data_IF_530177552147
#
_entry.id   IF_530177552147
#
_cell.length_a   1.000
_cell.length_b   1.000
_cell.length_c   1.000
_cell.angle_alpha   90.00
_cell.angle_beta   90.00
_cell.angle_gamma   90.00
#
_symmetry.space_group_name_H-M   'P 1'
#
loop_
_entity.id
_entity.type
_entity.pdbx_description
1 polymer ?
#
# COMPACT_ATOMS: atom_id res chain seq x y z
N UNK A 1 1.58 -5.57 -52.33
CA UNK A 1 2.79 -5.92 -52.05
C UNK A 1 3.45 -4.35 -51.46
N UNK A 2 2.57 -3.86 -50.05
CA UNK A 2 3.16 -2.40 -49.52
C UNK A 2 3.82 -3.01 -47.65
N UNK A 3 5.19 -3.06 -47.96
CA UNK A 3 5.14 -4.03 -46.43
C UNK A 3 4.96 -2.59 -45.39
N UNK A 4 4.53 -2.51 -44.59
CA UNK A 4 4.18 -1.73 -43.30
C UNK A 4 5.21 -2.23 -42.17
N UNK A 5 6.45 -1.27 -42.45
CA UNK A 5 6.78 -1.77 -40.85
C UNK A 5 6.59 -1.48 -39.92
N UNK A 6 5.73 -1.95 -38.99
CA UNK A 6 5.89 -1.55 -37.36
C UNK A 6 6.75 -1.04 -36.86
N UNK A 7 6.99 0.05 -36.49
CA UNK A 7 7.66 0.36 -35.45
C UNK A 7 6.94 0.24 -34.12
N UNK A 8 8.21 -0.40 -33.43
CA UNK A 8 7.78 -1.12 -31.92
C UNK A 8 7.92 0.35 -31.26
N UNK A 9 7.00 1.01 -31.11
CA UNK A 9 6.80 2.07 -29.89
C UNK A 9 6.80 1.49 -28.31
N UNK A 10 7.72 1.23 -27.56
CA UNK A 10 7.69 1.48 -25.99
C UNK A 10 7.64 2.94 -26.09
N UNK A 11 6.17 3.57 -25.18
CA UNK A 11 5.54 4.75 -24.28
C UNK A 11 3.92 5.09 -25.16
N UNK A 12 2.80 4.66 -24.34
CA UNK A 12 1.97 5.24 -24.22
C UNK A 12 1.25 4.66 -22.74
N UNK A 13 1.44 4.48 -21.43
CA UNK A 13 0.45 4.61 -20.66
C UNK A 13 0.11 5.73 -20.24
N UNK A 14 0.55 7.21 -20.24
CA UNK A 14 0.62 8.77 -19.54
C UNK A 14 -0.26 9.40 -20.38
N UNK A 15 -1.42 8.80 -20.84
CA UNK A 15 -1.99 10.34 -21.97
C UNK A 15 -3.67 10.05 -22.15
N UNK A 16 -4.19 9.29 -21.27
CA UNK A 16 -5.63 9.32 -20.77
C UNK A 16 -6.13 9.14 -19.09
N UNK A 17 -5.48 8.14 -18.82
CA UNK A 17 -5.45 8.70 -17.26
C UNK A 17 -5.68 10.21 -16.78
N UNK A 18 -6.80 10.85 -16.48
CA UNK A 18 -6.51 12.03 -16.23
C UNK A 18 -5.30 12.56 -14.88
N UNK A 19 -5.26 13.82 -15.24
CA UNK A 19 -4.36 13.61 -13.42
C UNK A 19 -5.24 13.56 -12.59
N UNK A 20 -3.70 12.80 -11.37
CA UNK A 20 -4.61 12.85 -10.77
C UNK A 20 -5.09 14.18 -9.73
N UNK A 21 -6.49 14.64 -10.08
CA UNK A 21 -6.86 15.85 -9.81
C UNK A 21 -8.43 15.15 -9.30
N UNK A 22 -8.69 14.82 -8.22
CA UNK A 22 -9.94 15.32 -7.58
C UNK A 22 -11.42 14.53 -8.57
N UNK A 23 -11.30 13.63 -8.57
CA UNK A 23 -12.48 12.63 -8.56
C UNK A 23 -12.79 11.72 -7.43
N UNK A 24 -13.58 12.51 -6.45
CA UNK A 24 -14.46 11.21 -5.41
C UNK A 24 -14.85 10.78 -5.71
N UNK A 25 -14.57 9.32 -7.06
CA UNK A 25 -15.06 8.13 -6.72
C UNK A 25 -16.08 7.65 -5.52
N UNK A 26 -17.27 8.45 -5.69
CA UNK A 26 -18.40 7.57 -4.96
C UNK A 26 -18.50 6.63 -5.00
N UNK A 27 -17.88 5.78 -4.09
CA UNK A 27 -17.76 4.35 -4.01
C UNK A 27 -19.18 4.09 -3.75
N UNK A 28 -20.19 3.55 -5.15
CA UNK A 28 -21.85 3.26 -4.40
C UNK A 28 -21.40 2.27 -3.64
N UNK A 29 -22.56 2.30 -2.88
CA UNK A 29 -22.51 1.55 -2.14
C UNK A 29 -23.43 -0.31 -2.33
N UNK A 30 -22.35 -0.39 -2.89
CA UNK A 30 -23.00 -1.92 -3.57
C UNK A 30 -22.21 -3.60 -3.60
N UNK A 31 -22.03 -3.85 -1.93
CA UNK A 31 -21.29 -4.86 -1.78
C UNK A 31 -21.49 -5.87 -3.06
N UNK A 32 -20.07 -6.57 -3.18
CA UNK A 32 -19.72 -7.45 -4.19
C UNK A 32 -20.56 -8.31 -3.96
N UNK A 33 -21.73 -8.58 -4.80
CA UNK A 33 -22.99 -9.29 -4.82
C UNK A 33 -22.97 -11.44 -4.92
N UNK A 34 -21.44 -11.49 -5.45
CA UNK A 34 -20.90 -12.83 -4.95
C UNK A 34 -20.43 -13.61 -3.52
N UNK A 35 -20.66 -12.28 -2.56
CA UNK A 35 -19.92 -12.31 -1.28
C UNK A 35 -20.46 -13.69 -0.44
N UNK A 36 -21.89 -13.76 -0.50
CA UNK A 36 -22.14 -14.95 -0.01
C UNK A 36 -22.73 -15.79 -1.10
N UNK A 37 -22.03 -15.82 -1.99
CA UNK A 37 -22.44 -17.29 -2.82
C UNK A 37 -21.13 -18.62 -2.51
N UNK A 38 -21.53 -19.49 -3.16
CA UNK A 38 -20.43 -20.28 -3.09
C UNK A 38 -20.30 -21.23 -4.78
N UNK A 39 -21.65 -20.96 -5.52
CA UNK A 39 -21.87 -20.40 -7.02
C UNK A 39 -22.09 -19.08 -7.70
N UNK A 40 -21.30 -18.95 -8.40
CA UNK A 40 -21.49 -17.84 -9.43
C UNK A 40 -21.40 -18.23 -10.74
N UNK A 41 -22.87 -18.00 -11.50
CA UNK A 41 -22.65 -17.68 -12.84
C UNK A 41 -22.42 -16.90 -13.74
N UNK A 42 -21.83 -16.72 -14.72
CA UNK A 42 -21.48 -15.50 -16.34
C UNK A 42 -21.86 -16.49 -17.26
N UNK A 43 -21.74 -15.59 -18.38
CA UNK A 43 -22.32 -15.89 -19.62
C UNK A 43 -21.18 -14.86 -20.38
N UNK A 44 -20.80 -15.51 -21.97
CA UNK A 44 -20.20 -15.28 -22.69
C UNK A 44 -20.97 -14.60 -23.64
N UNK A 45 -21.15 -12.97 -23.73
CA UNK A 45 -22.19 -12.49 -24.86
C UNK A 45 -21.88 -11.28 -25.30
N UNK A 46 -21.53 -10.64 -26.01
CA UNK A 46 -21.43 -11.25 -27.53
C UNK A 46 -20.16 -12.07 -27.62
N UNK A 47 -20.18 -12.94 -28.51
CA UNK A 47 -18.32 -14.02 -28.80
C UNK A 47 -17.97 -12.73 -29.84
N UNK A 48 -16.81 -13.19 -29.54
CA UNK A 48 -15.35 -12.24 -30.36
C UNK A 48 -16.34 -11.96 -32.44
N UNK A 49 -16.21 -11.32 -32.48
CA UNK A 49 -16.63 -10.95 -34.18
C UNK A 49 -14.91 -11.26 -34.92
N UNK A 50 -14.28 -11.14 -34.86
CA UNK A 50 -12.41 -11.52 -35.48
C UNK A 50 -12.19 -12.80 -36.24
N UNK A 51 -12.29 -13.08 -37.42
CA UNK A 51 -12.78 -14.62 -38.36
C UNK A 51 -11.69 -15.56 -37.88
N UNK A 52 -10.88 -15.22 -36.65
CA UNK A 52 -9.64 -16.95 -36.85
C UNK A 52 -9.91 -17.64 -35.14
N UNK A 53 -10.57 -16.79 -33.90
CA UNK A 53 -10.03 -17.69 -32.72
C UNK A 53 -11.39 -18.66 -32.75
N UNK A 54 -10.71 -19.69 -32.35
CA UNK A 54 -11.45 -20.87 -31.93
C UNK A 54 -12.46 -20.10 -30.45
N UNK A 55 -13.52 -20.58 -30.91
CA UNK A 55 -14.45 -19.97 -29.82
C UNK A 55 -14.28 -21.21 -28.75
N UNK A 56 -13.88 -22.28 -28.65
CA UNK A 56 -13.96 -23.67 -27.34
C UNK A 56 -12.49 -22.91 -26.81
N UNK A 57 -11.89 -22.53 -27.72
CA UNK A 57 -10.08 -21.60 -26.92
C UNK A 57 -10.42 -20.52 -25.87
N UNK A 58 -11.44 -19.43 -27.02
CA UNK A 58 -12.05 -18.15 -25.90
C UNK A 58 -12.86 -18.68 -24.51
N UNK A 59 -13.24 -20.02 -24.59
CA UNK A 59 -14.31 -20.65 -23.58
C UNK A 59 -13.58 -21.17 -22.58
N UNK A 60 -11.94 -21.45 -22.80
CA UNK A 60 -11.45 -22.37 -21.87
C UNK A 60 -10.75 -21.60 -21.66
N UNK A 61 -10.19 -20.33 -21.94
CA UNK A 61 -9.25 -19.27 -21.56
C UNK A 61 -10.10 -18.76 -20.18
N UNK A 62 -11.45 -18.05 -20.47
CA UNK A 62 -12.35 -17.68 -19.71
C UNK A 62 -12.56 -18.81 -18.48
N UNK A 63 -12.64 -19.92 -18.70
CA UNK A 63 -13.02 -20.93 -17.83
C UNK A 63 -12.08 -21.06 -16.43
N UNK A 64 -10.66 -21.18 -17.23
CA UNK A 64 -8.83 -21.05 -16.59
C UNK A 64 -9.06 -19.89 -15.80
N UNK A 65 -9.60 -18.80 -16.08
CA UNK A 65 -9.19 -17.25 -15.32
C UNK A 65 -10.35 -17.48 -13.72
N UNK A 66 -11.42 -17.66 -14.59
CA UNK A 66 -12.47 -18.28 -13.33
C UNK A 66 -11.94 -19.41 -12.27
N UNK A 67 -11.49 -20.63 -13.25
CA UNK A 67 -10.95 -21.35 -11.96
C UNK A 67 -9.76 -20.95 -11.23
N UNK A 68 -8.79 -19.79 -11.47
CA UNK A 68 -8.13 -19.79 -10.65
C UNK A 68 -8.42 -19.03 -9.75
N UNK A 69 -9.56 -17.92 -9.38
CA UNK A 69 -10.28 -17.21 -8.35
C UNK A 69 -11.15 -18.14 -7.79
N UNK A 70 -11.66 -18.82 -8.21
CA UNK A 70 -12.75 -19.77 -7.69
C UNK A 70 -11.89 -21.15 -7.09
N UNK A 71 -10.57 -21.05 -7.10
CA UNK A 71 -9.64 -22.25 -6.26
C UNK A 71 -9.65 -21.64 -5.31
N UNK A 72 -9.27 -19.91 -5.11
CA UNK A 72 -8.82 -19.27 -4.20
C UNK A 72 -9.93 -18.85 -3.25
N UNK A 73 -11.15 -18.39 -3.70
CA UNK A 73 -11.98 -18.08 -3.02
C UNK A 73 -13.05 -19.48 -2.38
N UNK A 74 -12.91 -21.01 -2.93
CA UNK A 74 -13.91 -21.70 -2.85
C UNK A 74 -15.53 -21.35 -3.26
N UNK A 75 -15.16 -20.71 -4.85
CA UNK A 75 -16.38 -20.36 -5.39
C UNK A 75 -16.48 -21.08 -6.88
N UNK A 76 -17.62 -21.87 -6.58
CA UNK A 76 -17.41 -22.43 -8.28
C UNK A 76 -17.84 -21.28 -9.18
N UNK A 77 -17.32 -21.30 -10.40
CA UNK A 77 -17.94 -20.46 -11.50
C UNK A 77 -18.46 -21.10 -12.79
N UNK A 78 -19.90 -21.37 -12.93
CA UNK A 78 -20.75 -22.01 -13.85
C UNK A 78 -20.73 -21.22 -15.27
N UNK A 79 -21.00 -21.38 -16.37
CA UNK A 79 -21.31 -21.42 -17.43
C UNK A 79 -22.81 -20.92 -17.94
N UNK A 80 -23.43 -20.06 -18.08
CA UNK A 80 -24.58 -20.28 -18.39
C UNK A 80 -25.18 -19.70 -19.99
N UNK A 81 -26.32 -20.13 -20.82
CA UNK A 81 -26.90 -18.98 -21.88
C UNK A 81 -27.40 -18.01 -21.33
N UNK A 82 -28.26 -17.70 -20.73
CA UNK A 82 -28.80 -16.40 -20.18
C UNK A 82 -28.99 -16.60 -18.51
N UNK A 83 -29.36 -15.24 -18.50
CA UNK A 83 -29.47 -14.67 -16.78
C UNK A 83 -28.22 -15.05 -15.66
N UNK A 84 -26.99 -14.67 -16.13
CA UNK A 84 -26.04 -14.89 -15.54
C UNK A 84 -25.70 -13.72 -14.40
N UNK A 85 -24.91 -13.87 -13.05
CA UNK A 85 -24.52 -13.44 -12.23
C UNK A 85 -23.25 -12.14 -13.05
N UNK A 86 -22.20 -12.48 -13.88
CA UNK A 86 -21.45 -11.85 -14.41
C UNK A 86 -21.80 -12.13 -16.10
N UNK A 87 -21.33 -11.00 -16.59
CA UNK A 87 -22.11 -10.57 -18.23
C UNK A 87 -20.80 -10.34 -18.76
N UNK A 88 -19.94 -11.19 -19.61
CA UNK A 88 -18.91 -10.96 -20.19
C UNK A 88 -18.88 -10.81 -21.51
N UNK A 89 -18.50 -10.05 -22.49
CA UNK A 89 -18.48 -9.85 -23.98
C UNK A 89 -17.22 -9.40 -24.70
N UNK A 90 -17.23 -9.52 -25.20
CA UNK A 90 -16.32 -8.89 -27.01
C UNK A 90 -17.22 -8.01 -27.67
N UNK A 91 -16.40 -7.09 -27.52
CA UNK A 91 -17.27 -5.69 -28.77
C UNK A 91 -16.48 -5.17 -29.35
N UNK A 92 -16.93 -4.70 -30.57
CA UNK A 92 -16.18 -3.78 -31.44
C UNK A 92 -16.80 -1.78 -30.91
N UNK A 93 -15.53 -1.10 -31.51
CA UNK A 93 -15.74 0.16 -31.35
C UNK A 93 -17.21 0.67 -31.26
N UNK A 94 -17.86 0.30 -32.76
CA UNK A 94 -19.09 1.08 -32.39
C UNK A 94 -20.35 -0.02 -31.68
N UNK A 95 -19.78 -0.74 -31.48
CA UNK A 95 -21.19 -1.78 -30.26
C UNK A 95 -20.59 -1.82 -29.00
N UNK A 96 -19.62 -1.04 -28.23
CA UNK A 96 -19.41 -1.03 -27.45
C UNK A 96 -19.92 -0.17 -26.23
N UNK A 97 -20.29 -0.10 -25.02
CA UNK A 97 -20.99 0.89 -23.91
C UNK A 97 -20.02 2.23 -24.22
N UNK A 98 -18.77 2.35 -24.36
CA UNK A 98 -18.01 3.34 -24.11
C UNK A 98 -17.01 3.52 -25.41
N UNK A 99 -18.04 3.73 -26.38
CA UNK A 99 -17.57 3.84 -27.59
C UNK A 99 -16.56 5.53 -28.47
N UNK A 100 -15.16 5.60 -27.41
CA UNK A 100 -14.07 6.21 -27.67
C UNK A 100 -13.01 5.64 -27.75
N UNK A 101 -12.65 4.38 -26.66
CA UNK A 101 -11.27 3.67 -27.00
C UNK A 101 -10.50 2.83 -27.43
N UNK A 102 -11.97 2.22 -28.38
CA UNK A 102 -11.51 0.54 -29.24
C UNK A 102 -11.37 1.27 -30.58
N UNK A 103 -9.69 0.93 -30.86
CA UNK A 103 -9.03 1.66 -31.71
C UNK A 103 -7.87 0.44 -32.46
N UNK A 104 -7.75 -0.36 -32.16
CA UNK A 104 -6.86 -1.69 -32.00
C UNK A 104 -5.16 -1.22 -31.71
N UNK A 105 -5.37 -0.46 -31.29
CA UNK A 105 -3.83 -0.55 -30.09
C UNK A 105 -3.97 -0.15 -28.70
N UNK A 106 -3.95 -1.23 -28.11
CA UNK A 106 -3.28 -1.62 -26.32
C UNK A 106 -3.99 -1.48 -25.32
N UNK A 107 -4.33 -2.43 -24.88
CA UNK A 107 -4.42 -2.40 -23.24
C UNK A 107 -5.55 -1.71 -22.49
N UNK A 108 -6.58 -3.10 -21.43
CA UNK A 108 -7.55 -2.67 -20.45
C UNK A 108 -8.14 -1.69 -20.26
N UNK A 109 -9.83 -1.85 -20.42
CA UNK A 109 -10.87 -1.13 -19.71
C UNK A 109 -12.05 -1.98 -19.17
N UNK A 110 -12.10 -1.53 -17.61
CA UNK A 110 -13.58 -2.14 -17.13
C UNK A 110 -14.37 -1.33 -17.01
N UNK A 111 -15.57 -1.13 -17.75
CA UNK A 111 -16.86 0.09 -17.05
C UNK A 111 -17.29 -0.36 -16.03
N UNK A 112 -16.76 0.23 -15.08
CA UNK A 112 -17.56 0.77 -13.82
C UNK A 112 -18.45 2.01 -14.13
N UNK A 113 -19.70 1.49 -14.46
CA UNK A 113 -21.14 2.19 -14.40
C UNK A 113 -21.12 4.00 -15.03
N UNK A 114 -21.33 3.46 -16.09
CA UNK A 114 -21.96 5.09 -17.06
C UNK A 114 -22.71 4.40 -18.24
N UNK A 115 -23.59 3.59 -18.16
CA UNK A 115 -24.61 3.58 -19.74
C UNK A 115 -25.22 4.22 -19.85
N UNK A 116 -24.91 4.79 -21.25
CA UNK A 116 -25.83 5.40 -22.30
C UNK A 116 -27.50 4.83 -22.41
N UNK A 117 -28.22 4.88 -21.62
CA UNK A 117 -29.61 4.52 -21.61
C UNK A 117 -29.90 2.98 -22.61
N UNK A 118 -28.70 1.98 -21.97
CA UNK A 118 -29.45 0.69 -22.28
C UNK A 118 -29.61 -0.15 -20.92
N UNK A 119 -30.36 -0.31 -20.81
CA UNK A 119 -31.41 -1.17 -19.36
C UNK A 119 -30.55 -1.79 -18.71
N UNK A 120 -30.78 -1.57 -17.64
CA UNK A 120 -30.23 -2.34 -16.16
C UNK A 120 -30.46 -3.67 -15.99
N UNK A 121 -29.47 -4.89 -16.87
CA UNK A 121 -29.55 -5.81 -16.56
C UNK A 121 -28.43 -6.12 -15.41
N UNK A 122 -29.27 -6.33 -14.53
CA UNK A 122 -27.96 -6.30 -12.98
C UNK A 122 -26.72 -7.29 -12.73
N UNK A 123 -25.95 -7.03 -12.97
CA UNK A 123 -24.66 -7.55 -12.88
C UNK A 123 -23.64 -6.60 -13.45
N UNK A 124 -22.36 -6.73 -12.85
CA UNK A 124 -21.60 -6.07 -13.68
C UNK A 124 -20.98 -6.71 -15.15
N UNK A 125 -20.20 -5.47 -15.77
CA UNK A 125 -20.10 -6.35 -17.31
C UNK A 125 -18.92 -6.12 -17.50
N UNK A 126 -17.94 -7.11 -17.78
CA UNK A 126 -16.52 -7.41 -18.61
C UNK A 126 -16.91 -7.50 -19.89
N UNK A 127 -16.00 -5.81 -20.47
CA UNK A 127 -15.99 -5.68 -22.03
C UNK A 127 -14.74 -5.79 -22.65
N UNK A 128 -14.21 -7.14 -23.28
CA UNK A 128 -12.59 -6.76 -24.05
C UNK A 128 -12.96 -6.25 -25.58
N UNK A 129 -11.92 -5.86 -25.86
CA UNK A 129 -12.09 -5.28 -27.19
C UNK A 129 -11.52 -6.64 -28.36
N UNK A 130 -13.01 -6.61 -29.05
CA UNK A 130 -12.94 -7.72 -30.02
C UNK A 130 -12.37 -7.10 -31.49
N UNK A 131 -11.43 -5.77 -31.30
CA UNK A 131 -10.40 -5.08 -32.37
C UNK A 131 -9.44 -5.54 -32.32
N UNK A 132 -8.88 -6.17 -31.04
CA UNK A 132 -7.74 -7.02 -30.93
C UNK A 132 -7.41 -8.67 -31.20
N UNK A 133 -6.01 -8.97 -31.74
CA UNK A 133 -5.40 -10.27 -31.91
C UNK A 133 -4.98 -10.74 -30.05
N UNK A 134 -6.16 -12.12 -30.01
CA UNK A 134 -6.10 -12.77 -28.92
C UNK A 134 -5.12 -14.12 -28.86
N UNK A 135 -4.45 -14.35 -28.14
CA UNK A 135 -3.93 -15.36 -28.18
C UNK A 135 -4.36 -16.05 -26.53
N UNK A 136 -4.51 -17.13 -26.39
CA UNK A 136 -4.58 -18.27 -25.42
C UNK A 136 -3.74 -19.60 -25.00
N UNK A 137 -3.77 -20.03 -23.89
CA UNK A 137 -3.11 -21.13 -23.73
C UNK A 137 -3.30 -22.78 -24.88
N UNK A 138 -2.77 -23.22 -25.03
CA UNK A 138 -3.45 -24.78 -25.30
C UNK A 138 -2.70 -25.14 -24.08
N UNK A 139 -3.56 -26.41 -24.09
CA UNK A 139 -3.39 -27.75 -22.92
C UNK A 139 -3.03 -28.42 -23.80
N UNK A 140 -2.01 -29.25 -23.61
CA UNK A 140 -1.77 -30.51 -24.55
C UNK A 140 -1.82 -31.50 -23.07
N UNK A 141 -2.35 -33.18 -23.27
CA UNK A 141 -2.69 -33.79 -22.45
C UNK A 141 -1.71 -34.54 -22.24
N UNK A 142 -1.60 -33.97 -20.69
CA UNK A 142 -0.38 -34.73 -19.60
C UNK A 142 1.11 -34.98 -20.09
N UNK A 143 1.94 -34.15 -19.46
CA UNK A 143 3.38 -33.68 -19.94
C UNK A 143 3.59 -32.00 -20.26
N UNK A 144 4.39 -31.50 -19.59
CA UNK A 144 4.81 -29.81 -19.48
C UNK A 144 5.37 -29.64 -21.19
N UNK A 145 4.38 -29.29 -21.60
CA UNK A 145 5.57 -27.96 -22.58
C UNK A 145 4.98 -26.66 -22.76
N UNK A 146 5.40 -25.55 -22.19
CA UNK A 146 4.42 -24.41 -22.51
C UNK A 146 5.21 -24.34 -24.07
N UNK A 147 4.41 -24.25 -24.95
CA UNK A 147 4.67 -23.60 -26.49
C UNK A 147 3.67 -22.74 -26.85
N UNK A 148 4.46 -21.52 -27.50
CA UNK A 148 3.71 -20.49 -27.29
C UNK A 148 2.63 -21.01 -29.01
N UNK A 149 1.36 -20.16 -28.47
CA UNK A 149 0.97 -19.83 -29.47
C UNK A 149 -0.48 -21.06 -30.48
N UNK A 150 -1.42 -20.70 -29.96
CA UNK A 150 -2.02 -21.34 -31.16
C UNK A 150 -2.54 -20.40 -32.57
N UNK A 151 -1.85 -19.47 -32.51
CA UNK A 151 -1.30 -18.30 -34.12
C UNK A 151 0.19 -18.22 -34.12
N UNK A 152 1.04 -19.32 -34.32
CA UNK A 152 2.36 -19.04 -34.76
C UNK A 152 3.13 -17.43 -34.80
N UNK A 153 3.11 -17.29 -33.75
CA UNK A 153 4.37 -16.32 -33.16
C UNK A 153 3.99 -15.25 -33.85
N UNK A 154 3.07 -14.63 -33.53
CA UNK A 154 2.32 -12.96 -34.17
C UNK A 154 2.82 -12.34 -32.93
N UNK A 155 3.50 -11.36 -33.44
CA UNK A 155 4.67 -10.25 -32.49
C UNK A 155 3.12 -9.44 -32.41
N UNK A 156 2.60 -8.21 -31.26
CA UNK A 156 1.26 -8.23 -30.88
C UNK A 156 0.60 -8.26 -30.20
N UNK A 157 -0.04 -9.72 -30.44
CA UNK A 157 -0.79 -10.48 -29.77
C UNK A 157 -1.31 -10.34 -28.42
N UNK A 158 -2.58 -10.29 -28.02
CA UNK A 158 -2.56 -10.00 -25.85
C UNK A 158 -3.36 -11.20 -26.23
N UNK A 159 -2.34 -11.61 -24.41
CA UNK A 159 -2.49 -12.62 -23.62
C UNK A 159 -4.05 -12.81 -22.95
N UNK A 160 -4.94 -13.48 -23.24
CA UNK A 160 -6.31 -13.40 -23.07
C UNK A 160 -6.45 -14.07 -21.37
N UNK A 161 -5.72 -15.12 -21.30
CA UNK A 161 -5.46 -15.55 -19.84
C UNK A 161 -5.04 -14.90 -18.86
N UNK A 162 -4.67 -14.02 -18.84
CA UNK A 162 -3.59 -12.78 -18.31
C UNK A 162 -4.82 -11.66 -18.34
N UNK A 163 -5.75 -10.87 -19.28
CA UNK A 163 -6.04 -10.16 -19.07
C UNK A 163 -7.68 -10.37 -18.72
N UNK A 164 -7.93 -11.95 -18.56
CA UNK A 164 -9.42 -12.24 -18.47
C UNK A 164 -9.18 -12.33 -16.95
N UNK A 165 -8.10 -12.96 -16.73
CA UNK A 165 -7.56 -12.99 -14.64
C UNK A 165 -7.79 -11.83 -14.23
N UNK A 166 -7.24 -10.74 -14.14
CA UNK A 166 -6.66 -9.58 -14.00
C UNK A 166 -8.35 -8.72 -14.20
N UNK A 167 -8.86 -8.81 -15.00
CA UNK A 167 -10.71 -8.07 -14.83
C UNK A 167 -11.58 -8.75 -14.09
N UNK A 168 -11.57 -10.32 -13.80
CA UNK A 168 -12.22 -10.89 -12.69
C UNK A 168 -11.72 -10.61 -11.46
N UNK A 169 -10.20 -10.49 -11.12
CA UNK A 169 -10.27 -9.49 -10.29
C UNK A 169 -10.72 -8.18 -9.69
N UNK A 170 -10.73 -7.25 -10.78
CA UNK A 170 -11.79 -5.88 -10.28
C UNK A 170 -13.16 -6.91 -9.82
N UNK A 171 -13.56 -7.62 -10.61
CA UNK A 171 -14.69 -8.09 -11.15
C UNK A 171 -15.29 -8.36 -9.09
N UNK A 172 -14.36 -9.36 -8.99
CA UNK A 172 -14.30 -9.73 -7.36
C UNK A 172 -14.05 -9.30 -6.48
N UNK A 173 -13.97 -7.75 -6.98
CA UNK A 173 -13.55 -6.27 -5.76
C UNK A 173 -12.31 -5.94 -5.44
N UNK A 174 -11.02 -6.52 -6.03
CA UNK A 174 -9.95 -6.16 -6.13
C UNK A 174 -9.76 -5.01 -6.68
N UNK A 175 -8.58 -4.09 -6.82
CA UNK A 175 -7.72 -2.96 -7.36
C UNK A 175 -6.51 -3.62 -7.44
N UNK A 176 -5.47 -2.52 -8.59
CA UNK A 176 -4.13 -2.92 -9.09
C UNK A 176 -3.43 -2.43 -7.88
N UNK A 177 -2.66 -3.35 -7.71
CA UNK A 177 -1.65 -4.08 -7.01
C UNK A 177 -0.43 -3.15 -7.33
N UNK A 178 0.78 -2.89 -6.51
CA UNK A 178 1.84 -1.95 -6.57
C UNK A 178 2.90 -2.95 -6.89
N UNK A 179 2.56 -4.44 -7.12
CA UNK A 179 3.62 -5.45 -7.35
C UNK A 179 3.48 -5.76 -8.57
N UNK A 180 4.32 -6.05 -8.94
CA UNK A 180 5.35 -6.27 -10.68
C UNK A 180 4.47 -7.71 -10.79
N UNK A 181 4.92 -8.64 -10.00
CA UNK A 181 4.64 -10.27 -10.01
C UNK A 181 3.29 -10.15 -9.62
N UNK A 182 2.17 -9.68 -9.19
CA UNK A 182 0.64 -9.64 -9.11
C UNK A 182 0.44 -9.77 -10.45
N UNK A 183 -1.14 -10.68 -10.41
CA UNK A 183 -2.28 -10.76 -11.80
C UNK A 183 -2.40 -8.97 -12.25
N UNK A 184 -3.18 -8.49 -10.24
CA UNK A 184 -3.88 -6.82 -10.11
C UNK A 184 -2.71 -5.99 -10.47
N UNK A 185 -1.29 -6.23 -11.24
CA UNK A 185 -0.38 -4.97 -11.12
C UNK A 185 -0.91 -4.30 -12.62
N UNK A 186 -1.02 -3.23 -11.86
CA UNK A 186 -1.31 -1.60 -12.89
C UNK A 186 -0.58 -1.43 -14.12
N UNK A 187 0.68 -1.82 -13.84
CA UNK A 187 1.96 -1.35 -14.82
C UNK A 187 2.01 -2.37 -16.06
N UNK A 188 1.25 -3.27 -16.45
CA UNK A 188 1.24 -4.28 -17.32
C UNK A 188 0.57 -5.76 -17.26
N UNK A 189 -0.56 -6.22 -17.72
CA UNK A 189 -0.47 -7.57 -17.82
C UNK A 189 0.11 -8.74 -18.38
N UNK A 190 1.50 -9.18 -17.82
CA UNK A 190 1.72 -10.08 -18.21
C UNK A 190 1.97 -11.49 -17.47
N UNK A 191 1.28 -11.34 -16.30
CA UNK A 191 1.18 -11.69 -14.76
C UNK A 191 -0.38 -13.01 -15.16
N UNK A 192 -0.24 -13.89 -15.21
CA UNK A 192 -1.51 -15.07 -15.09
C UNK A 192 -1.61 -15.93 -13.81
N UNK A 193 -0.62 -16.29 -13.41
CA UNK A 193 -1.32 -16.64 -12.11
C UNK A 193 -1.02 -16.39 -11.09
N UNK A 194 -1.74 -16.47 -10.25
CA UNK A 194 -2.26 -16.01 -8.75
C UNK A 194 -1.00 -16.03 -8.01
N UNK A 195 -0.83 -14.85 -7.98
CA UNK A 195 0.30 -14.65 -6.64
C UNK A 195 -0.42 -14.95 -4.83
N UNK A 196 0.61 -15.05 -4.28
CA UNK A 196 0.61 -15.23 -2.47
C UNK A 196 -0.21 -13.76 -2.17
N UNK A 197 0.09 -12.55 -2.66
CA UNK A 197 -1.05 -11.09 -2.56
C UNK A 197 -1.93 -11.40 -2.72
N UNK A 198 -2.54 -11.92 -4.41
CA UNK A 198 -3.12 -11.45 -4.99
C UNK A 198 -4.42 -12.70 -4.02
N UNK A 199 -4.22 -14.10 -4.18
CA UNK A 199 -5.14 -14.63 -3.04
C UNK A 199 -5.36 -14.28 -1.79
N UNK A 200 -4.58 -14.26 -0.95
CA UNK A 200 -4.46 -13.37 0.34
C UNK A 200 -5.92 -12.08 0.00
N UNK A 201 -5.61 -11.06 -0.53
CA UNK A 201 -5.93 -9.88 -0.87
C UNK A 201 -7.90 -10.51 -1.52
N UNK A 202 -7.78 -11.54 -2.39
CA UNK A 202 -8.89 -11.97 -2.87
C UNK A 202 -9.90 -12.55 -1.40
N UNK A 203 -8.66 -13.36 -0.41
CA UNK A 203 -9.61 -13.90 0.10
C UNK A 203 -10.23 -13.10 1.89
N UNK A 204 -9.57 -12.10 1.99
CA UNK A 204 -9.61 -11.44 3.08
C UNK A 204 -11.42 -10.33 2.47
N UNK A 205 -11.43 -9.81 0.86
CA UNK A 205 -12.45 -9.16 0.11
C UNK A 205 -13.66 -10.93 0.57
N UNK A 206 -13.27 -11.47 0.70
CA UNK A 206 -14.64 -12.84 0.68
C UNK A 206 -14.58 -12.80 2.72
N UNK A 207 -14.05 -12.57 3.29
CA UNK A 207 -13.86 -13.09 4.49
C UNK A 207 -14.78 -11.71 5.83
N UNK A 208 -14.34 -10.08 4.95
CA UNK A 208 -14.67 -9.21 5.50
C UNK A 208 -16.70 -8.84 5.68
N UNK A 209 -17.31 -9.52 6.42
CA UNK A 209 -18.60 -9.42 5.74
C UNK A 209 -19.17 -8.22 6.72
N UNK A 210 -18.50 -7.16 6.87
CA UNK A 210 -19.19 -5.87 7.11
C UNK A 210 -18.51 -4.55 6.82
N UNK A 211 -19.17 -4.61 5.98
CA UNK A 211 -18.63 -2.69 4.96
C UNK A 211 -17.48 -3.35 3.76
N UNK A 212 -17.58 -2.70 2.42
CA UNK A 212 -17.30 -2.66 1.99
C UNK A 212 -15.82 -1.71 1.42
N UNK A 213 -14.75 -2.04 2.58
CA UNK A 213 -13.26 -1.34 2.19
C UNK A 213 -12.82 -1.36 1.21
N UNK A 214 -13.50 -0.54 0.17
CA UNK A 214 -12.74 -0.44 -1.08
C UNK A 214 -11.37 -0.73 -0.94
N UNK A 215 -10.65 -2.20 -1.78
CA UNK A 215 -9.23 -2.32 -1.85
C UNK A 215 -8.61 -1.94 -2.95
N UNK A 216 -8.32 -0.14 -2.81
CA UNK A 216 -7.74 0.46 -4.00
C UNK A 216 -8.10 2.01 -3.70
N UNK A 217 -9.19 2.29 -3.34
CA UNK A 217 -9.38 3.46 -2.45
C UNK A 217 -9.34 3.15 -1.30
N UNK A 218 -7.79 3.69 -1.10
CA UNK A 218 -7.63 3.29 0.44
C UNK A 218 -8.78 3.71 1.67
N UNK A 219 -9.45 2.93 1.98
CA UNK A 219 -10.23 2.74 2.77
C UNK A 219 -9.61 3.37 4.19
N UNK A 220 -9.96 4.40 4.87
CA UNK A 220 -9.12 4.71 5.91
C UNK A 220 -9.35 3.95 6.72
N UNK A 221 -9.07 3.51 7.50
CA UNK A 221 -9.26 2.41 8.89
C UNK A 221 -9.65 3.42 9.87
N UNK A 222 -10.76 3.32 10.27
CA UNK A 222 -11.51 3.78 11.42
C UNK A 222 -10.40 3.39 12.71
N UNK A 223 -9.86 4.41 13.57
CA UNK A 223 -9.38 4.14 14.80
C UNK A 223 -9.20 5.27 15.45
N UNK A 224 -9.40 5.01 16.91
CA UNK A 224 -9.98 4.78 18.15
C UNK A 224 -8.37 5.77 18.62
N UNK A 225 -9.29 7.35 18.68
CA UNK A 225 -7.59 8.30 18.98
C UNK A 225 -7.97 8.76 20.23
N UNK A 226 -7.67 8.60 21.68
CA UNK A 226 -7.97 9.13 22.98
C UNK A 226 -6.88 10.12 23.14
N UNK A 227 -7.70 11.60 23.53
CA UNK A 227 -7.16 13.15 23.37
C UNK A 227 -6.70 13.04 24.76
N UNK A 228 -4.90 13.29 24.95
CA UNK A 228 -4.40 13.34 26.43
C UNK A 228 -4.33 14.68 26.82
N UNK A 229 -4.60 15.22 28.11
CA UNK A 229 -4.21 16.58 28.92
C UNK A 229 -2.84 16.71 28.23
N UNK A 230 -2.49 17.84 28.24
CA UNK A 230 -1.59 19.07 27.74
C UNK A 230 -1.19 19.26 26.11
N UNK A 231 -0.05 20.36 25.85
CA UNK A 231 0.24 20.35 24.55
C UNK A 231 1.36 20.05 24.51
N UNK A 232 1.70 19.22 23.47
CA UNK A 232 3.06 18.67 22.92
C UNK A 232 3.58 18.85 21.85
N UNK A 233 4.96 19.22 20.81
CA UNK A 233 5.00 19.17 19.49
C UNK A 233 5.43 17.89 19.38
N UNK A 234 6.27 17.10 19.81
CA UNK A 234 6.73 16.04 19.94
C UNK A 234 6.72 15.26 20.96
N UNK A 235 6.18 13.67 20.78
CA UNK A 235 6.04 13.32 21.57
C UNK A 235 6.67 11.30 21.46
N UNK A 236 7.53 10.45 21.98
CA UNK A 236 8.36 9.87 22.36
C UNK A 236 7.56 8.65 23.39
N UNK A 237 7.26 7.24 22.93
CA UNK A 237 6.88 6.25 23.44
C UNK A 237 8.05 5.16 23.62
N UNK A 238 8.66 4.80 24.79
CA UNK A 238 9.99 3.59 24.79
C UNK A 238 9.03 2.44 25.14
N UNK A 239 9.73 1.35 25.21
CA UNK A 239 9.54 -0.33 24.80
C UNK A 239 9.11 -0.45 26.09
N UNK A 240 9.65 0.38 27.29
CA UNK A 240 9.17 0.16 29.11
C UNK A 240 7.77 1.15 29.29
N UNK A 241 7.04 1.18 28.18
CA UNK A 241 6.09 2.00 28.36
C UNK A 241 6.39 3.88 28.85
N UNK A 242 7.20 4.12 29.20
CA UNK A 242 7.38 5.28 29.72
C UNK A 242 7.43 6.33 28.07
N UNK A 243 6.72 7.63 28.50
CA UNK A 243 6.53 8.49 27.51
C UNK A 243 6.93 9.94 27.85
N UNK A 244 7.36 10.31 27.02
CA UNK A 244 8.58 11.42 27.34
C UNK A 244 8.03 12.89 26.15
N UNK A 245 7.96 13.50 25.91
CA UNK A 245 7.55 14.55 25.18
C UNK A 245 8.25 16.14 25.12
N UNK A 246 8.10 17.06 24.55
CA UNK A 246 8.34 18.73 24.38
C UNK A 246 7.30 19.08 23.58
N UNK A 247 7.23 20.46 24.00
CA UNK A 247 6.45 21.48 23.61
C UNK A 247 6.94 22.49 22.86
N UNK A 248 6.02 23.55 22.57
CA UNK A 248 6.60 24.54 21.39
C UNK A 248 7.79 25.76 22.09
N UNK A 249 7.31 25.41 23.49
CA UNK A 249 8.84 26.34 23.98
C UNK A 249 10.39 25.49 23.87
N UNK A 250 10.29 24.26 23.63
CA UNK A 250 11.66 23.55 23.80
C UNK A 250 10.98 22.80 25.55
N UNK A 251 10.21 22.89 26.61
CA UNK A 251 9.91 22.26 27.58
C UNK A 251 9.69 20.95 27.53
N UNK A 252 10.37 19.95 28.21
CA UNK A 252 10.47 18.40 28.89
C UNK A 252 9.28 18.29 29.63
N UNK A 253 8.64 17.31 29.02
CA UNK A 253 7.77 16.76 30.34
C UNK A 253 7.94 14.47 29.92
N UNK A 254 7.42 14.40 30.52
CA UNK A 254 7.35 13.16 31.14
C UNK A 254 5.89 12.70 31.77
N UNK A 255 5.22 11.61 31.17
CA UNK A 255 4.36 11.20 31.46
C UNK A 255 4.07 9.75 32.84
N UNK A 256 3.55 10.71 33.69
CA UNK A 256 3.33 10.00 35.09
C UNK A 256 1.97 9.20 35.51
N UNK A 257 0.97 8.49 34.07
CA UNK A 257 0.23 7.88 34.33
C UNK A 257 -0.96 8.90 34.67
N UNK A 258 -1.50 9.90 35.02
CA UNK A 258 -2.56 11.37 35.10
C UNK A 258 -1.94 12.30 34.16
N UNK A 259 -1.40 12.89 34.02
CA UNK A 259 -0.37 13.65 33.43
C UNK A 259 0.82 13.97 33.01
N UNK A 260 1.40 15.00 32.98
CA UNK A 260 2.81 15.40 32.57
C UNK A 260 3.57 16.23 33.75
N UNK A 261 4.75 15.42 34.23
CA UNK A 261 5.47 16.34 34.84
C UNK A 261 6.27 16.96 34.16
N UNK A 262 6.53 18.14 34.41
CA UNK A 262 7.72 18.85 33.82
C UNK A 262 9.04 18.65 34.10
N UNK A 263 10.31 18.23 33.24
CA UNK A 263 11.64 17.64 33.60
C UNK A 263 12.22 18.99 33.38
N UNK A 264 13.38 19.22 33.90
CA UNK A 264 14.49 20.19 34.18
C UNK A 264 14.85 20.25 32.42
N UNK A 265 15.61 21.06 31.53
CA UNK A 265 16.16 21.30 30.96
C UNK A 265 15.35 21.76 29.78
N UNK A 266 15.92 22.31 28.27
CA UNK A 266 14.97 22.22 27.57
C UNK A 266 15.67 21.15 26.00
N UNK A 267 14.34 20.41 25.34
CA UNK A 267 14.95 19.92 23.86
C UNK A 267 13.89 20.29 22.99
N UNK A 268 14.38 20.14 21.81
CA UNK A 268 13.70 20.87 20.75
C UNK A 268 13.04 19.06 20.23
N UNK A 269 13.30 17.82 20.69
CA UNK A 269 13.33 16.59 20.04
C UNK A 269 13.62 15.43 21.28
N UNK A 270 13.01 14.56 21.46
CA UNK A 270 13.16 13.60 22.50
C UNK A 270 13.08 12.28 22.18
N UNK A 271 13.40 11.35 22.19
CA UNK A 271 13.36 9.77 22.26
C UNK A 271 13.74 8.90 23.17
N UNK A 272 12.83 8.19 23.78
CA UNK A 272 12.57 7.40 24.89
C UNK A 272 12.59 5.80 24.02
N UNK A 273 13.86 5.03 24.20
CA UNK A 273 13.53 3.76 24.42
C UNK A 273 13.70 2.42 25.32
N UNK A 274 14.28 1.93 25.88
CA UNK A 274 14.34 1.06 27.46
C UNK A 274 14.98 1.20 28.68
N UNK A 275 14.29 1.48 29.81
CA UNK A 275 15.25 1.43 30.73
C UNK A 275 15.51 2.65 30.71
N UNK A 276 16.81 3.01 30.74
CA UNK A 276 17.96 4.20 30.73
C UNK A 276 17.79 4.89 28.87
N UNK A 277 17.59 4.69 28.10
CA UNK A 277 17.92 4.70 26.99
C UNK A 277 17.02 6.03 26.84
N UNK A 278 17.13 7.26 27.48
CA UNK A 278 16.47 8.30 27.01
C UNK A 278 17.14 9.34 26.26
N UNK A 279 17.10 10.17 25.02
CA UNK A 279 17.86 11.02 24.92
C UNK A 279 17.28 12.01 24.11
N UNK A 280 17.87 13.24 23.78
CA UNK A 280 17.03 13.98 23.34
C UNK A 280 18.50 15.28 22.51
N UNK A 281 17.91 16.29 21.74
CA UNK A 281 18.69 17.42 20.99
C UNK A 281 17.87 18.64 21.41
N UNK A 282 18.58 19.79 21.84
CA UNK A 282 18.08 21.50 21.88
C UNK A 282 17.92 22.15 20.44
N UNK A 283 17.55 23.16 20.68
CA UNK A 283 17.56 24.13 19.42
C UNK A 283 19.14 24.12 18.71
N UNK A 284 19.55 23.43 19.06
CA UNK A 284 21.51 24.27 19.07
C UNK A 284 22.20 22.92 18.25
N UNK A 285 20.99 21.89 18.01
CA UNK A 285 21.66 20.71 17.82
C UNK A 285 22.40 19.68 18.77
N UNK A 286 22.73 20.39 19.92
CA UNK A 286 23.34 20.16 20.86
C UNK A 286 22.73 18.11 21.76
N UNK A 287 23.62 17.33 21.53
CA UNK A 287 22.80 15.80 22.11
C UNK A 287 23.03 15.73 23.48
N UNK A 288 22.14 15.66 24.17
CA UNK A 288 21.77 15.12 25.83
C UNK A 288 21.15 13.58 25.94
N UNK A 289 21.79 12.73 27.10
CA UNK A 289 21.49 11.55 27.46
C UNK A 289 21.26 11.82 28.83
N UNK A 290 20.02 11.23 29.40
CA UNK A 290 19.39 11.28 30.70
C UNK A 290 20.21 10.32 31.58
N UNK A 291 20.21 10.68 32.51
CA UNK A 291 21.41 10.05 33.44
C UNK A 291 20.12 8.81 34.86
N UNK A 292 18.97 9.58 34.80
CA UNK A 292 18.37 9.41 35.85
C UNK A 292 17.76 10.59 36.86
N UNK A 293 18.79 11.55 36.85
CA UNK A 293 18.28 12.58 37.44
C UNK A 293 18.28 13.97 36.84
N UNK A 294 19.16 14.05 35.73
CA UNK A 294 19.41 15.38 34.57
C UNK A 294 20.17 14.71 33.72
N UNK A 295 20.58 15.83 32.69
CA UNK A 295 21.05 15.42 31.57
C UNK A 295 22.57 15.48 31.25
N UNK A 296 23.14 14.67 30.66
CA UNK A 296 24.74 14.74 30.46
C UNK A 296 24.74 15.05 28.94
N UNK A 297 25.77 15.73 28.43
CA UNK A 297 26.04 16.15 26.98
C UNK A 297 26.62 15.36 26.28
N UNK A 298 26.45 15.00 25.24
CA UNK A 298 27.01 14.14 24.42
C UNK A 298 27.68 14.86 23.02
N UNK A 299 28.99 14.74 23.10
CA UNK A 299 30.02 15.22 22.06
C UNK A 299 28.98 14.72 20.77
N UNK A 300 28.57 15.61 19.80
CA UNK A 300 27.94 15.69 18.41
C UNK A 300 27.10 16.87 18.47
N UNK A 301 26.62 16.89 17.26
CA UNK A 301 25.45 17.61 16.48
C UNK A 301 24.38 16.98 15.99
N UNK A 302 23.16 16.94 16.39
CA UNK A 302 21.66 15.98 15.57
C UNK A 302 20.65 16.81 15.70
N UNK A 303 20.12 17.08 14.87
CA UNK A 303 19.06 17.64 14.58
C UNK A 303 17.48 16.98 15.29
N UNK A 304 17.92 15.61 15.04
CA UNK A 304 16.82 14.36 15.38
C UNK A 304 17.60 13.25 15.90
N UNK A 305 17.47 12.63 16.81
CA UNK A 305 17.79 11.43 17.77
C UNK A 305 16.90 10.21 17.72
N UNK A 306 17.10 9.19 18.05
CA UNK A 306 15.98 8.04 18.35
C UNK A 306 16.49 6.87 18.71
N UNK A 307 16.42 6.37 20.21
CA UNK A 307 17.15 5.24 21.03
C UNK A 307 15.89 4.01 20.97
N UNK A 308 16.56 2.91 20.68
CA UNK A 308 15.35 1.88 20.47
C UNK A 308 16.14 1.27 22.04
N UNK A 309 14.76 -0.29 22.15
CA UNK A 309 15.20 -1.02 23.19
C UNK A 309 16.68 -1.57 24.39
N UNK A 310 17.27 -2.44 22.66
CA UNK A 310 18.34 -2.34 22.92
C UNK A 310 19.04 -1.84 23.00
N UNK A 311 19.37 -0.25 23.56
CA UNK A 311 20.14 1.07 23.30
C UNK A 311 20.67 1.17 22.32
N UNK A 312 20.07 0.58 21.13
CA UNK A 312 20.49 1.28 19.69
C UNK A 312 20.10 2.88 20.03
N UNK A 313 21.36 3.81 18.90
CA UNK A 313 20.65 5.06 19.38
C UNK A 313 21.45 5.52 17.70
N UNK A 314 20.22 6.04 17.64
CA UNK A 314 20.72 6.42 15.57
C UNK A 314 20.41 8.05 15.96
N UNK A 315 20.83 9.00 15.16
CA UNK A 315 20.02 10.49 14.59
C UNK A 315 20.74 10.48 13.42
N UNK A 316 20.33 11.71 13.38
CA UNK A 316 20.37 12.54 11.55
C UNK A 316 20.88 14.10 12.11
N UNK A 317 22.07 14.90 11.54
CA UNK A 317 22.43 16.51 11.48
C UNK A 317 21.68 17.13 10.69
N UNK A 318 21.62 18.75 10.82
CA UNK A 318 21.40 19.46 9.71
C UNK A 318 21.62 18.97 8.44
N UNK A 319 22.94 18.93 7.71
CA UNK A 319 23.03 18.08 6.55
C UNK A 319 22.55 17.16 6.20
N UNK A 320 21.38 16.02 6.93
CA UNK A 320 20.89 15.11 6.51
C UNK A 320 22.03 13.71 6.74
N UNK A 321 22.80 13.57 7.25
CA UNK A 321 24.11 12.85 7.45
C UNK A 321 23.29 11.61 8.32
N UNK A 322 23.63 10.83 8.33
CA UNK A 322 23.47 9.63 9.22
C UNK A 322 24.10 9.51 10.14
N UNK A 323 24.01 9.19 11.79
CA UNK A 323 24.99 8.60 12.66
C UNK A 323 24.54 7.59 13.65
N UNK A 324 25.39 6.55 13.66
CA UNK A 324 25.31 5.78 14.56
C UNK A 324 25.85 5.91 15.94
N UNK A 325 24.96 5.42 17.35
CA UNK A 325 26.26 5.56 18.36
C UNK A 325 27.19 4.30 18.55
N UNK A 326 28.24 4.83 18.64
CA UNK A 326 28.88 3.27 18.88
C UNK A 326 29.49 2.97 20.51
N UNK A 327 28.96 3.72 21.48
CA UNK A 327 29.37 3.62 23.17
C UNK A 327 30.37 4.39 23.30
N UNK A 328 30.85 5.40 22.35
CA UNK A 328 31.95 6.30 22.96
C UNK A 328 32.01 7.41 21.75
N UNK A 329 31.33 7.37 20.85
CA UNK A 329 31.42 8.40 19.43
C UNK A 329 29.90 7.64 18.43
N UNK A 330 30.23 8.81 17.36
CA UNK A 330 29.05 8.75 16.41
C UNK A 330 29.70 8.35 15.07
N UNK A 331 29.64 6.89 14.36
CA UNK A 331 30.07 6.44 13.35
C UNK A 331 28.91 6.91 12.24
N UNK A 332 29.67 7.93 10.93
CA UNK A 332 28.85 7.88 10.01
C UNK A 332 28.36 6.86 9.05
N UNK A 333 26.99 7.08 9.22
CA UNK A 333 26.77 5.60 8.20
C UNK A 333 26.33 6.40 6.88
N UNK A 334 26.43 5.78 5.66
CA UNK A 334 26.50 5.93 4.31
C UNK A 334 24.86 6.22 3.71
N UNK A 335 24.29 7.06 3.26
CA UNK A 335 22.47 7.72 2.98
C UNK A 335 22.46 8.82 3.27
N UNK A 336 21.30 9.70 2.94
CA UNK A 336 20.85 10.68 3.87
C UNK A 336 19.44 10.76 4.20
N UNK A 337 19.06 11.01 5.88
CA UNK A 337 17.61 10.85 5.91
C UNK A 337 17.74 12.68 6.62
N UNK A 338 16.16 13.01 6.40
CA UNK A 338 15.83 14.29 7.38
C UNK A 338 15.36 14.08 8.65
N UNK A 339 14.83 12.48 9.30
CA UNK A 339 14.49 11.78 10.33
C UNK A 339 14.77 9.86 10.31
N UNK A 340 15.37 9.61 11.44
CA UNK A 340 15.43 8.37 11.50
C UNK A 340 14.57 7.97 12.62
N UNK A 341 14.10 6.56 12.83
CA UNK A 341 13.40 5.78 13.50
C UNK A 341 13.99 4.66 14.26
N UNK A 342 14.57 3.34 15.40
CA UNK A 342 15.13 3.02 15.80
C UNK A 342 13.95 2.29 16.93
N UNK A 343 13.87 1.18 16.93
CA UNK A 343 12.86 -0.01 17.73
C UNK A 343 14.15 -1.05 18.66
N UNK A 344 15.04 -1.33 17.22
CA UNK A 344 15.89 -2.00 17.60
C UNK A 344 16.92 -1.97 16.96
N UNK A 345 18.24 -2.89 16.74
CA UNK A 345 19.24 -2.88 16.32
C UNK A 345 18.75 -3.38 14.72
N UNK A 346 17.85 -4.34 14.69
CA UNK A 346 17.80 -4.96 13.32
C UNK A 346 16.58 -3.94 12.58
N UNK A 347 15.76 -3.16 13.62
CA UNK A 347 14.55 -2.01 13.20
C UNK A 347 14.93 -0.75 13.05
N UNK A 348 15.29 -0.34 12.32
CA UNK A 348 15.66 1.03 11.80
C UNK A 348 15.35 1.56 10.47
N UNK A 349 14.03 2.56 10.57
CA UNK A 349 13.41 3.15 9.53
C UNK A 349 14.23 4.74 9.54
N UNK A 350 13.95 5.23 8.32
CA UNK A 350 13.76 6.55 8.15
C UNK A 350 13.36 7.17 7.12
N UNK A 351 13.34 8.41 6.56
CA UNK A 351 12.83 9.52 5.93
C UNK A 351 13.53 10.27 5.10
N UNK A 352 13.80 10.43 3.91
CA UNK A 352 15.02 11.39 3.34
C UNK A 352 14.31 12.52 3.32
N UNK A 353 14.65 13.56 2.43
CA UNK A 353 14.57 15.05 2.03
C UNK A 353 13.10 15.12 1.42
N UNK A 354 13.07 13.90 0.52
CA UNK A 354 12.03 13.65 -0.93
C UNK A 354 11.13 13.21 0.11
N UNK A 355 11.14 12.59 1.40
CA UNK A 355 9.78 11.88 1.82
C UNK A 355 10.06 10.37 1.37
N UNK A 356 10.62 9.91 0.82
CA UNK A 356 11.17 8.20 0.51
C UNK A 356 11.83 8.08 1.95
N UNK A 357 10.71 6.69 1.73
CA UNK A 357 10.90 5.91 3.47
C UNK A 357 11.82 4.76 3.03
N UNK A 358 12.58 4.48 4.01
CA UNK A 358 13.95 3.41 3.86
C UNK A 358 13.49 2.61 4.71
N UNK A 359 14.10 1.60 5.34
CA UNK A 359 14.45 0.40 6.35
C UNK A 359 15.82 -0.19 5.91
N UNK A 360 16.68 -0.14 7.51
CA UNK A 360 17.79 -0.55 7.03
C UNK A 360 18.23 -2.15 7.07
N UNK A 361 18.70 -2.76 5.91
CA UNK A 361 19.06 -4.28 5.98
C UNK A 361 20.01 -4.00 6.74
N UNK A 362 20.34 -4.65 7.78
CA UNK A 362 21.81 -4.83 8.86
C UNK A 362 22.51 -6.01 8.35
N UNK A 363 22.48 -6.98 7.64
CA UNK A 363 22.48 -8.16 7.09
C UNK A 363 22.90 -8.08 5.81
N UNK A 364 22.84 -7.06 4.38
CA UNK A 364 23.46 -6.55 3.65
C UNK A 364 24.19 -5.02 3.79
N UNK A 365 24.16 -4.67 4.87
CA UNK A 365 24.41 -3.34 5.32
C UNK A 365 23.78 -2.21 4.18
N UNK A 366 22.99 -2.43 3.91
CA UNK A 366 22.47 -1.48 2.70
C UNK A 366 21.02 -0.62 3.47
N UNK A 367 20.73 0.57 2.56
CA UNK A 367 19.58 1.35 3.07
C UNK A 367 18.39 0.48 1.28
N UNK A 368 17.23 0.19 2.04
CA UNK A 368 16.58 -0.27 1.12
C UNK A 368 14.95 0.43 0.92
N UNK A 369 14.64 1.15 -0.15
CA UNK A 369 13.72 1.94 -0.03
C UNK A 369 12.25 1.01 0.08
N UNK A 370 11.16 1.73 0.59
CA UNK A 370 9.76 1.53 0.64
C UNK A 370 9.16 2.50 -0.13
N UNK A 371 8.56 1.54 -1.07
CA UNK A 371 7.24 2.34 -2.01
C UNK A 371 5.78 2.11 -1.24
N UNK A 372 4.88 2.75 -1.69
CA UNK A 372 3.67 3.33 -1.41
C UNK A 372 3.03 4.54 -1.10
N UNK A 373 3.78 5.13 -0.06
CA UNK A 373 3.39 6.50 0.29
C UNK A 373 5.03 7.56 0.83
N UNK A 374 4.73 8.49 -0.13
CA UNK A 374 5.42 9.56 1.04
C UNK A 374 5.56 9.92 2.34
N UNK A 375 6.58 10.20 3.03
CA UNK A 375 6.41 10.45 4.79
C UNK A 375 6.83 11.47 4.85
N UNK A 376 6.75 12.46 5.70
CA UNK A 376 7.32 13.49 6.29
C UNK A 376 8.39 12.83 8.22
N UNK A 377 7.04 11.64 8.23
CA UNK A 377 8.02 11.03 9.89
C UNK A 377 7.48 9.62 9.91
N UNK A 378 8.38 8.80 9.99
CA UNK A 378 8.42 7.77 10.15
C UNK A 378 8.56 6.77 11.92
N UNK A 379 7.88 5.83 12.73
CA UNK A 379 8.46 5.27 13.74
C UNK A 379 8.32 3.71 13.65
N UNK A 380 9.23 2.94 14.39
CA UNK A 380 9.08 1.69 14.15
C UNK A 380 9.46 1.41 15.92
N UNK A 381 8.99 0.14 16.51
CA UNK A 381 9.16 -0.65 17.66
C UNK A 381 10.02 -1.82 17.55
N UNK A 382 10.29 -2.06 18.68
CA UNK A 382 11.37 -3.28 18.53
C UNK A 382 10.69 -5.00 17.86
N UNK A 383 9.48 -4.84 18.05
CA UNK A 383 8.56 -5.75 17.60
C UNK A 383 8.74 -5.97 15.39
N UNK A 384 9.02 -4.56 15.05
CA UNK A 384 9.31 -3.67 13.67
C UNK A 384 7.99 -3.25 13.19
N UNK A 385 6.97 -3.04 14.22
CA UNK A 385 5.55 -2.34 13.41
C UNK A 385 6.05 -0.80 13.23
N UNK A 386 5.53 -0.59 12.05
CA UNK A 386 5.86 0.27 11.12
C UNK A 386 5.03 1.31 11.00
N UNK A 387 4.67 3.12 11.38
CA UNK A 387 3.50 4.08 11.28
C UNK A 387 4.55 4.98 10.50
N UNK A 388 3.86 5.90 9.82
CA UNK A 388 3.88 6.82 9.09
C UNK A 388 2.99 8.15 9.38
N UNK A 389 4.03 8.85 8.93
CA UNK A 389 2.57 10.25 8.83
C UNK A 389 2.95 10.86 7.39
N UNK A 390 2.28 11.49 6.94
CA UNK A 390 2.71 11.82 5.52
C UNK A 390 2.61 13.56 5.54
N UNK A 391 2.75 14.17 4.19
CA UNK A 391 3.24 15.54 4.54
C UNK A 391 1.96 16.46 4.76
N UNK A 392 0.63 16.33 4.60
CA UNK A 392 -1.14 16.52 4.77
C UNK A 392 -1.37 15.65 6.10
N UNK A 393 -0.33 15.30 7.07
CA UNK A 393 -0.86 15.02 8.18
C UNK A 393 -1.84 13.56 8.34
N UNK A 394 -1.67 12.88 7.33
CA UNK A 394 -2.45 11.12 6.97
C UNK A 394 -1.83 10.53 7.85
N UNK A 395 -2.14 9.88 8.37
CA UNK A 395 -1.78 8.75 9.28
C UNK A 395 -1.90 7.30 8.34
N UNK A 396 -0.51 6.73 8.38
CA UNK A 396 -0.25 5.20 7.75
C UNK A 396 0.55 3.91 8.90
N UNK A 397 -0.33 3.20 8.93
CA UNK A 397 0.69 1.94 9.47
C UNK A 397 0.87 0.98 8.53
N UNK A 398 1.69 0.16 8.73
CA UNK A 398 2.42 -0.84 7.83
C UNK A 398 2.30 -2.14 8.08
N UNK A 399 2.06 -3.11 7.18
CA UNK A 399 1.80 -4.28 7.04
C UNK A 399 2.20 -5.15 5.90
N UNK A 400 2.54 -6.87 6.04
CA UNK A 400 3.40 -7.20 5.18
C UNK A 400 2.84 -6.78 4.32
N UNK A 401 1.53 -6.61 3.38
CA UNK A 401 0.96 -6.31 1.97
C UNK A 401 1.09 -4.57 1.59
N UNK A 402 1.40 -3.42 2.72
CA UNK A 402 1.77 -2.19 2.67
C UNK A 402 1.58 -1.58 3.29
N UNK A 403 0.79 -0.28 2.86
CA UNK A 403 0.97 1.28 3.97
C UNK A 403 -1.18 1.37 4.25
N UNK A 404 -1.21 1.03 5.09
CA UNK A 404 -3.17 1.50 5.38
C UNK A 404 -3.11 2.79 6.23
N UNK A 405 -3.82 3.69 5.43
CA UNK A 405 -4.13 4.84 5.99
C UNK A 405 -5.12 4.51 7.29
N UNK A 406 -5.04 5.58 8.34
CA UNK A 406 -5.44 5.37 9.02
C UNK A 406 -6.38 6.68 9.16
N UNK A 407 -8.07 6.72 10.22
CA UNK A 407 -8.31 7.88 10.40
C UNK A 407 -7.60 9.42 11.51
N UNK A 408 -7.88 9.99 11.49
CA UNK A 408 -7.30 10.85 12.11
C UNK A 408 -5.85 11.71 11.23
N UNK A 409 -5.61 12.63 12.04
CA UNK A 409 -4.56 13.82 11.64
C UNK A 409 -3.39 14.33 13.23
N UNK A 410 -2.44 13.64 12.23
CA UNK A 410 -0.55 13.79 13.65
C UNK A 410 0.18 14.37 12.51
N UNK A 411 1.01 15.48 13.29
CA UNK A 411 2.44 15.69 12.53
C UNK A 411 3.14 14.77 12.68
N UNK A 412 3.17 14.44 13.86
CA UNK A 412 4.11 13.33 14.15
C UNK A 412 3.26 12.20 15.52
N UNK A 413 3.77 10.50 15.17
CA UNK A 413 3.83 9.70 15.99
C UNK A 413 4.80 9.06 16.19
N UNK A 414 4.59 8.08 17.41
CA UNK A 414 5.92 6.95 18.06
C UNK A 414 5.05 5.90 18.29
N UNK A 415 5.27 4.72 17.90
CA UNK A 415 5.02 3.34 17.88
C UNK A 415 5.89 2.97 19.15
N UNK A 416 5.20 2.36 20.44
CA UNK A 416 5.52 1.56 21.46
C UNK A 416 4.69 0.36 21.28
N UNK A 417 5.25 -0.56 22.46
CA UNK A 417 4.79 -1.86 22.79
C UNK A 417 3.58 -2.20 22.78
N UNK A 418 3.14 -3.57 22.05
CA UNK A 418 1.87 -3.97 22.29
C UNK A 418 0.84 -2.91 20.99
N UNK A 419 1.70 -2.10 19.43
CA UNK A 419 1.09 -1.69 18.87
C UNK A 419 0.37 -0.27 19.66
N UNK A 420 1.11 -0.07 20.63
CA UNK A 420 0.35 1.52 21.47
C UNK A 420 0.78 2.37 20.68
N UNK A 421 0.48 3.59 20.53
CA UNK A 421 0.82 4.94 19.93
C UNK A 421 0.38 6.09 20.48
N UNK A 422 1.18 6.74 20.57
CA UNK A 422 1.18 7.93 20.88
C UNK A 422 1.44 9.44 19.94
N UNK A 423 0.79 10.17 19.68
CA UNK A 423 1.18 11.09 18.73
C UNK A 423 0.44 12.75 19.08
N UNK A 424 1.16 13.52 18.26
CA UNK A 424 0.63 14.93 18.16
C UNK A 424 -0.02 15.16 17.14
N UNK A 425 -0.67 16.24 16.97
CA UNK A 425 -1.17 16.85 15.66
C UNK A 425 -1.11 18.28 15.59
N UNK A 426 -1.54 19.05 14.59
CA UNK A 426 -1.50 20.01 13.82
C UNK A 426 -1.16 21.60 15.09
N UNK A 427 -2.28 21.31 16.07
CA UNK A 427 -2.33 21.61 16.89
C UNK A 427 -1.77 21.68 18.73
N UNK A 428 -0.64 20.85 18.86
CA UNK A 428 0.27 20.85 19.82
C UNK A 428 -0.94 19.45 20.86
N UNK A 429 -2.03 19.20 19.91
CA UNK A 429 -3.12 18.57 20.90
C UNK A 429 -2.00 16.53 20.63
N UNK A 430 -2.20 15.97 21.97
CA UNK A 430 -1.66 14.94 22.08
C UNK A 430 -2.77 14.37 22.31
N UNK A 431 -2.40 13.00 21.72
CA UNK A 431 -3.11 11.37 21.22
C UNK A 431 -2.27 10.45 21.39
N UNK A 432 -3.41 9.28 22.54
CA UNK A 432 -2.94 7.63 22.21
C UNK A 432 -3.96 6.68 21.85
N UNK A 433 -3.50 5.58 21.38
CA UNK A 433 -4.00 4.45 20.79
C UNK A 433 -4.86 3.95 22.36
N UNK A 434 -4.72 3.87 23.11
CA UNK A 434 -4.06 3.15 24.35
C UNK A 434 -5.27 4.01 25.58
N UNK A 435 -6.54 4.12 25.50
CA UNK A 435 -7.48 4.67 26.21
C UNK A 435 -7.51 4.07 27.95
N UNK A 436 -6.55 3.24 27.97
CA UNK A 436 -6.60 2.74 29.55
C UNK A 436 -5.77 3.68 29.98
N UNK A 437 -4.22 4.48 29.46
CA UNK A 437 -3.99 5.21 30.27
C UNK A 437 -4.05 6.38 30.62
N UNK A 438 -5.62 6.99 30.19
CA UNK A 438 -6.00 8.28 30.71
C UNK A 438 -6.90 7.98 31.44
N UNK A 439 -7.32 6.72 32.53
CA UNK A 439 -7.98 6.18 33.79
C UNK A 439 -7.55 6.57 34.86
#
# INVERSE_FOLDING_TARGET
MKLKILFVSTICCFLLCAPFSQAQDSCPDKRAPWINKTEVTYKIDPMPTSDLVNEAAIRSAIQRSFDRWGSVLGITFTRVNSNADINLGFFSREESPFSEEFDGNAWEHLGGSNTRGRAEVGGRIIAFDDDEVWKTQRLSNGFETVVADVFGGIAGAVNLDAVATHEIGHTLGLQHSPHSEDVMYGGGVEAYELSNTDMSRAIRVKENRTGWNCPGAWGVESFNWNKAPGLLRQVSIGDDEKVWGVNAEDAIYRWNGSGWDKINGRLKHISVGAGRSVWGVNAEDAIYRWNGSGWDKVNGRLKQISAGSDQSVWGVNAEDAIYRWNGSGWDNISGRLKQISVGSRKHIWGVNAEGVIYYRDVDENRWVSISGIRAKYVSVNDSGKVWAVDSNDKIYRRDDEGWIQVSGSLTQLSVGPDNEIWGVNSSDEIYTSNARRLK
#
